data_IF_381679305528
#
_entry.id   IF_381679305528
#
_cell.length_a   1.000
_cell.length_b   1.000
_cell.length_c   1.000
_cell.angle_alpha   90.00
_cell.angle_beta   90.00
_cell.angle_gamma   90.00
#
_symmetry.space_group_name_H-M   'P 1'
#
loop_
_entity.id
_entity.type
_entity.pdbx_description
1 polymer ?
#
# COMPACT_ATOMS: atom_id res chain seq x y z
N UNK A 1 -27.98 -0.54 8.45
CA UNK A 1 -26.96 -1.54 8.16
C UNK A 1 -25.53 -0.74 8.63
N UNK A 2 -24.71 -0.73 9.38
CA UNK A 2 -23.79 -0.28 9.75
C UNK A 2 -22.12 -0.69 8.64
N UNK A 3 -22.35 0.34 8.15
CA UNK A 3 -21.33 0.07 6.82
C UNK A 3 -19.56 -0.01 7.77
N UNK A 4 -18.91 -0.85 7.42
CA UNK A 4 -17.26 -1.21 7.94
C UNK A 4 -16.60 -0.22 7.35
N UNK A 5 -15.51 0.50 7.91
CA UNK A 5 -14.75 1.46 7.18
C UNK A 5 -13.72 0.71 6.67
N UNK A 6 -13.89 1.01 5.26
CA UNK A 6 -12.82 0.77 4.14
C UNK A 6 -11.63 1.43 4.39
N UNK A 7 -10.71 0.44 4.48
CA UNK A 7 -9.16 0.79 5.03
C UNK A 7 -7.79 -0.03 3.51
N UNK A 8 -7.16 0.75 3.04
CA UNK A 8 -6.36 0.17 2.30
C UNK A 8 -4.99 0.18 2.65
N UNK A 9 -4.10 -0.93 2.39
CA UNK A 9 -2.66 -1.18 3.05
C UNK A 9 -2.43 -0.96 1.86
N UNK A 10 -0.87 -0.06 1.15
CA UNK A 10 0.06 -0.75 0.13
C UNK A 10 1.04 -1.17 1.00
N UNK A 11 1.58 -1.69 -0.04
CA UNK A 11 2.74 -2.39 0.24
C UNK A 11 2.63 -3.88 1.48
N UNK A 12 1.20 -4.36 1.12
CA UNK A 12 0.66 -5.20 2.07
C UNK A 12 1.04 -7.06 2.34
N UNK A 13 1.66 -7.53 1.21
CA UNK A 13 2.25 -8.16 0.84
C UNK A 13 4.14 -7.91 1.51
N UNK A 14 4.66 -7.22 1.82
CA UNK A 14 5.56 -6.87 2.75
C UNK A 14 5.53 -7.56 4.53
N UNK A 15 6.76 -7.20 5.17
CA UNK A 15 6.68 -7.70 6.52
C UNK A 15 5.81 -6.72 7.51
N UNK A 16 6.05 -5.64 7.53
CA UNK A 16 5.13 -4.82 7.94
C UNK A 16 3.56 -4.63 7.72
N UNK A 17 3.31 -4.61 6.35
CA UNK A 17 2.37 -4.62 6.10
C UNK A 17 1.52 -5.79 5.99
N UNK A 18 1.55 -7.12 6.03
CA UNK A 18 1.27 -8.12 6.87
C UNK A 18 1.08 -8.16 8.10
N UNK A 19 1.39 -7.46 8.65
CA UNK A 19 0.85 -7.26 10.14
C UNK A 19 0.31 -6.30 10.16
N UNK A 20 0.39 -5.35 9.91
CA UNK A 20 -1.02 -4.26 9.96
C UNK A 20 -2.15 -4.99 9.55
N UNK A 21 -2.35 -5.76 8.90
CA UNK A 21 -3.24 -6.46 8.02
C UNK A 21 -3.97 -7.14 8.82
N UNK A 22 -3.53 -7.69 9.50
CA UNK A 22 -3.56 -8.82 10.56
C UNK A 22 -4.24 -8.07 11.32
N UNK A 23 -3.49 -7.09 12.17
CA UNK A 23 -4.49 -6.37 13.15
C UNK A 23 -5.50 -5.67 13.10
N UNK A 24 -5.53 -4.29 11.86
CA UNK A 24 -6.62 -4.40 11.24
C UNK A 24 -7.88 -5.19 11.34
N UNK A 25 -7.54 -6.34 10.85
CA UNK A 25 -8.55 -7.18 11.04
C UNK A 25 -9.13 -8.31 12.36
N UNK A 26 -8.62 -7.43 13.21
CA UNK A 26 -8.88 -7.78 14.49
C UNK A 26 -10.19 -7.00 14.68
N UNK A 27 -10.53 -5.87 14.31
CA UNK A 27 -11.37 -5.00 14.15
C UNK A 27 -12.60 -5.07 12.78
N UNK A 28 -13.69 -4.76 13.37
CA UNK A 28 -14.95 -4.31 12.33
C UNK A 28 -14.35 -3.66 10.83
N UNK A 29 -13.78 -4.09 10.26
CA UNK A 29 -13.39 -3.41 9.20
C UNK A 29 -13.22 -3.84 8.16
N UNK A 30 -13.16 -3.66 6.76
CA UNK A 30 -12.87 -3.94 5.52
C UNK A 30 -11.49 -3.53 5.14
N UNK A 31 -10.36 -4.74 4.29
CA UNK A 31 -8.98 -4.38 4.18
C UNK A 31 -8.77 -4.44 2.73
N UNK A 32 -8.12 -3.67 1.89
CA UNK A 32 -8.02 -3.94 0.65
C UNK A 32 -6.55 -4.15 0.97
N UNK A 33 -5.31 -5.07 0.64
CA UNK A 33 -4.00 -5.09 0.66
C UNK A 33 -3.86 -4.75 -1.14
N UNK A 34 -2.75 -4.24 -1.11
CA UNK A 34 -2.15 -4.04 -2.27
C UNK A 34 -0.81 -4.33 -2.37
N UNK A 35 0.00 -4.92 -3.76
CA UNK A 35 1.47 -5.00 -3.62
C UNK A 35 1.45 -5.78 -4.99
N UNK A 36 3.07 -5.05 -5.49
CA UNK A 36 3.64 -5.72 -6.43
C UNK A 36 3.85 -6.81 -7.16
N UNK A 37 3.21 -7.88 -6.09
CA UNK A 37 3.23 -9.40 -5.70
C UNK A 37 2.28 -9.83 -4.89
N UNK A 38 2.32 -11.43 -5.02
CA UNK A 38 1.74 -12.07 -3.81
C UNK A 38 2.07 -12.14 -2.70
N UNK A 39 2.29 -12.01 -1.56
CA UNK A 39 3.07 -12.75 -0.25
C UNK A 39 3.47 -14.16 -0.13
N UNK A 40 4.80 -13.74 -0.01
CA UNK A 40 6.01 -14.87 0.11
C UNK A 40 5.33 -16.46 0.98
N UNK A 41 4.75 -16.26 1.63
CA UNK A 41 4.87 -17.37 3.01
C UNK A 41 3.58 -17.63 3.12
N UNK A 42 2.75 -16.84 3.01
CA UNK A 42 1.06 -17.11 3.73
C UNK A 42 0.06 -16.02 2.73
N UNK A 43 -0.96 -16.42 2.64
CA UNK A 43 -1.93 -16.47 2.10
C UNK A 43 -2.16 -14.63 3.15
N UNK A 44 -2.43 -13.55 2.45
CA UNK A 44 -2.80 -12.26 2.98
C UNK A 44 -4.65 -12.04 4.04
N UNK A 45 -3.83 -11.78 4.88
CA UNK A 45 -5.44 -11.70 5.71
C UNK A 45 -6.29 -10.70 5.50
N UNK A 46 -6.33 -9.96 4.22
CA UNK A 46 -7.25 -9.05 4.05
C UNK A 46 -8.11 -9.59 3.00
N UNK A 47 -9.13 -8.89 3.34
CA UNK A 47 -10.34 -8.99 2.51
C UNK A 47 -10.30 -9.55 0.97
N UNK A 48 -9.25 -8.22 0.41
CA UNK A 48 -9.17 -8.37 -0.66
C UNK A 48 -7.63 -8.07 -1.11
N UNK A 49 -7.03 -8.91 -2.12
CA UNK A 49 -5.59 -8.55 -2.29
C UNK A 49 -5.76 -7.96 -3.71
N UNK A 50 -4.92 -7.25 -4.48
CA UNK A 50 -4.58 -6.40 -5.60
C UNK A 50 -3.22 -6.55 -5.79
N UNK A 51 -2.43 -7.16 -7.01
CA UNK A 51 -1.48 -6.99 -7.32
C UNK A 51 -1.49 -5.21 -8.30
N UNK A 52 -0.55 -4.87 -8.27
CA UNK A 52 -0.16 -4.14 -9.13
C UNK A 52 0.87 -3.62 -8.96
N UNK A 53 1.30 -2.05 -9.89
CA UNK A 53 2.36 -1.15 -9.63
C UNK A 53 1.86 0.19 -9.21
N UNK A 54 2.46 0.62 -8.02
CA UNK A 54 1.63 1.96 -7.63
C UNK A 54 2.88 3.06 -7.96
N UNK A 55 3.66 3.14 -9.22
CA UNK A 55 4.76 3.79 -9.90
C UNK A 55 3.41 4.15 -10.92
N UNK A 56 2.89 3.47 -11.25
CA UNK A 56 1.75 3.92 -12.65
C UNK A 56 0.54 4.20 -11.57
N UNK A 57 0.53 5.68 -12.03
CA UNK A 57 -0.79 6.77 -11.74
C UNK A 57 -2.27 6.06 -11.96
N UNK A 58 -2.39 5.49 -13.10
CA UNK A 58 -3.77 5.01 -13.09
C UNK A 58 -4.22 3.58 -12.61
N UNK A 59 -3.37 3.01 -12.56
CA UNK A 59 -3.42 1.72 -11.14
C UNK A 59 -4.29 2.38 -10.11
N UNK A 60 -2.92 3.30 -9.60
CA UNK A 60 -3.19 3.46 -7.90
C UNK A 60 -4.68 4.61 -8.15
N UNK A 61 -5.25 5.14 -8.90
CA UNK A 61 -6.42 5.86 -9.30
C UNK A 61 -7.36 4.75 -9.51
N UNK A 62 -7.49 3.89 -9.55
CA UNK A 62 -8.23 2.17 -9.96
C UNK A 62 -8.50 1.94 -8.59
N UNK A 63 -7.30 1.73 -7.70
CA UNK A 63 -7.90 1.12 -6.26
C UNK A 63 -8.01 1.95 -5.45
N UNK A 64 -8.18 3.19 -5.01
CA UNK A 64 -8.58 4.43 -3.86
C UNK A 64 -9.82 4.90 -4.65
N UNK A 65 -10.58 4.62 -3.94
CA UNK A 65 -11.90 5.23 -4.58
C UNK A 65 -12.77 6.25 -3.75
N UNK A 66 -13.87 6.89 -3.68
CA UNK A 66 -14.15 7.98 -2.56
C UNK A 66 -14.99 6.85 -1.62
N UNK A 67 -15.43 5.40 -1.38
CA UNK A 67 -15.17 4.70 -0.23
C UNK A 67 -13.93 4.70 0.94
N UNK A 68 -12.85 4.85 0.36
CA UNK A 68 -11.85 5.12 1.15
C UNK A 68 -11.91 5.59 2.23
N UNK A 69 -11.89 5.13 3.68
CA UNK A 69 -11.82 6.14 4.75
C UNK A 69 -10.40 5.97 5.39
N UNK A 70 -9.41 5.31 5.21
CA UNK A 70 -8.17 5.42 5.19
C UNK A 70 -7.11 4.53 4.72
N UNK A 71 -6.06 5.30 5.13
CA UNK A 71 -4.71 4.19 3.95
C UNK A 71 -3.48 4.17 4.20
N UNK A 72 -2.73 3.31 4.41
CA UNK A 72 -2.17 3.38 4.77
C UNK A 72 -0.63 3.06 3.73
N UNK A 73 0.27 3.59 3.41
CA UNK A 73 1.35 4.05 2.76
C UNK A 73 2.77 3.34 3.05
N UNK A 74 2.49 1.91 2.84
CA UNK A 74 4.19 1.25 3.21
C UNK A 74 4.52 0.35 2.27
N UNK A 75 4.52 1.06 1.13
CA UNK A 75 5.27 0.28 -0.56
C UNK A 75 6.03 1.12 -0.46
N UNK A 76 7.14 0.67 -0.78
CA UNK A 76 8.42 1.16 -1.37
C UNK A 76 9.51 0.54 -2.26
N UNK A 77 10.04 0.84 -3.03
CA UNK A 77 11.01 0.54 -3.89
C UNK A 77 12.08 -0.02 -2.82
N UNK A 78 12.26 -0.99 -1.58
CA UNK A 78 13.22 -1.27 -1.02
C UNK A 78 13.85 -2.83 -1.35
N UNK A 79 15.30 -2.48 -1.82
CA UNK A 79 15.74 -3.81 -2.55
C UNK A 79 16.32 -4.42 -0.83
N UNK A 80 16.32 -5.79 -0.82
CA UNK A 80 17.56 -6.34 0.41
C UNK A 80 18.56 -5.22 0.78
N UNK A 81 18.84 -5.84 1.77
CA UNK A 81 20.11 -5.06 2.42
C UNK A 81 21.49 -4.92 1.51
N UNK A 82 21.84 -5.99 0.34
CA UNK A 82 22.75 -5.93 -0.79
C UNK A 82 22.18 -5.06 -1.56
N UNK A 83 21.18 -5.08 -1.88
CA UNK A 83 20.72 -4.05 -2.65
C UNK A 83 20.76 -2.46 -2.52
N UNK A 84 20.47 -2.03 -1.02
CA UNK A 84 20.36 -0.78 -0.64
C UNK A 84 21.93 -0.43 -0.14
N UNK A 85 22.97 -0.97 0.82
CA UNK A 85 23.74 -1.30 0.90
C UNK A 85 24.98 -0.96 0.06
N UNK A 86 24.73 -1.41 -1.15
CA UNK A 86 26.13 -1.56 -2.14
C UNK A 86 26.10 0.03 -2.67
N UNK A 87 24.77 0.96 -2.66
CA UNK A 87 25.08 2.17 -3.22
C UNK A 87 24.24 2.19 -4.81
N UNK A 88 24.39 1.10 -5.97
CA UNK A 88 24.45 0.78 -7.10
C UNK A 88 22.89 1.22 -7.31
N UNK A 89 22.15 1.34 -6.69
CA UNK A 89 20.86 1.37 -6.90
C UNK A 89 20.10 2.81 -6.19
N UNK A 90 20.68 3.67 -5.87
CA UNK A 90 20.26 4.84 -4.64
C UNK A 90 19.10 5.70 -5.63
N UNK A 91 19.58 6.13 -6.76
CA UNK A 91 18.94 6.54 -7.73
C UNK A 91 17.46 6.23 -7.94
N UNK A 92 17.68 4.65 -8.37
CA UNK A 92 16.47 4.55 -8.60
C UNK A 92 14.98 3.89 -7.37
N UNK A 93 16.04 3.73 -6.42
CA UNK A 93 15.49 3.42 -4.91
C UNK A 93 14.44 4.73 -4.79
N UNK A 94 15.34 5.68 -4.36
CA UNK A 94 14.55 6.92 -4.84
C UNK A 94 13.54 7.51 -5.17
N UNK A 95 13.94 7.56 -6.64
CA UNK A 95 13.13 8.01 -7.63
C UNK A 95 11.57 6.94 -8.06
N UNK A 96 12.17 5.36 -7.49
CA UNK A 96 10.81 4.89 -7.45
C UNK A 96 9.58 4.84 -6.09
N UNK A 97 10.57 5.06 -5.31
CA UNK A 97 9.29 5.56 -3.70
C UNK A 97 8.80 6.89 -3.91
N UNK A 98 9.46 8.26 -4.80
CA UNK A 98 9.14 9.61 -4.56
C UNK A 98 7.93 9.07 -5.43
N UNK A 99 7.78 8.14 -6.73
CA UNK A 99 6.94 8.37 -7.92
C UNK A 99 5.79 7.88 -6.93
N UNK A 100 6.02 6.34 -6.12
CA UNK A 100 4.90 6.12 -5.46
C UNK A 100 4.04 7.01 -4.65
N UNK A 101 4.86 7.84 -3.59
CA UNK A 101 4.02 8.46 -2.94
C UNK A 101 3.66 9.83 -3.25
N UNK A 102 4.40 10.31 -4.01
CA UNK A 102 3.54 11.67 -5.05
C UNK A 102 2.05 10.56 -5.88
N UNK A 103 1.97 10.04 -6.57
CA UNK A 103 0.80 9.27 -6.75
C UNK A 103 -0.43 8.94 -5.88
N UNK A 104 -0.09 8.45 -4.63
CA UNK A 104 -0.68 8.16 -4.18
C UNK A 104 -1.43 8.99 -3.03
N UNK A 105 -0.41 10.30 -3.12
CA UNK A 105 -0.91 11.49 -2.45
C UNK A 105 -1.67 12.09 -2.89
N UNK A 106 -1.57 12.31 -4.64
CA UNK A 106 -2.71 13.22 -5.57
C UNK A 106 -3.97 12.10 -5.61
N UNK A 107 -3.62 10.88 -5.86
CA UNK A 107 -5.13 10.30 -5.78
C UNK A 107 -5.92 10.16 -4.35
N UNK A 108 -5.56 10.17 -3.37
CA UNK A 108 -5.41 10.43 -1.64
C UNK A 108 -6.69 11.45 -1.83
N UNK A 109 -5.87 12.75 -1.91
CA UNK A 109 -6.78 14.06 -2.44
C UNK A 109 -7.89 14.26 -3.30
N UNK A 110 -7.80 13.60 -4.33
CA UNK A 110 -8.39 13.77 -5.75
C UNK A 110 -10.04 12.65 -5.27
N UNK A 111 -9.31 11.71 -4.22
CA UNK A 111 -10.88 11.07 -3.67
C UNK A 111 -11.17 11.66 -2.55
N UNK A 112 -10.83 12.45 -1.68
CA UNK A 112 -11.04 12.24 -0.75
C UNK A 112 -10.75 11.57 0.54
N UNK A 113 -9.74 10.60 0.34
CA UNK A 113 -9.42 9.99 1.83
C UNK A 113 -9.82 10.85 3.49
N UNK A 114 -9.91 10.18 4.05
CA UNK A 114 -10.14 11.10 5.20
C UNK A 114 -8.92 10.86 5.90
N UNK A 115 -7.98 10.11 5.94
CA UNK A 115 -6.67 9.44 6.67
C UNK A 115 -5.84 8.79 6.28
N UNK A 116 -4.50 9.47 5.96
CA UNK A 116 -3.67 8.94 5.05
C UNK A 116 -2.51 8.63 5.66
N UNK A 117 -1.22 7.54 6.00
CA UNK A 117 -0.34 7.35 6.65
C UNK A 117 0.48 7.13 6.39
N UNK A 118 1.67 7.77 6.15
CA UNK A 118 3.10 7.02 5.63
C UNK A 118 4.20 6.51 6.26
N UNK A 119 4.57 5.57 6.03
CA UNK A 119 5.74 5.08 6.81
C UNK A 119 7.25 5.30 6.31
#
# INVERSE_FOLDING_TARGET
MVNKKQIIVLGAGGFIGSYLVKRLKQENVYVKGIDIKLPDFSKSAADEFIVGDLRDINFVRSIIDEQTDELYQLAGDVGGAGYIFTGDHDADVMHNSAQINLNVAKIAVERGVKALFFC
#
